data_IF_540375100160
#
_entry.id   IF_540375100160
#
_cell.length_a   1.000
_cell.length_b   1.000
_cell.length_c   1.000
_cell.angle_alpha   90.00
_cell.angle_beta   90.00
_cell.angle_gamma   90.00
#
_symmetry.space_group_name_H-M   'P 1'
#
loop_
_entity.id
_entity.type
_entity.pdbx_description
1 polymer ?
#
# COMPACT_ATOMS: atom_id res chain seq x y z
N UNK A 1 -34.43 -31.13 -20.16
CA UNK A 1 -33.18 -31.69 -19.05
C UNK A 1 -31.63 -31.41 -20.06
N UNK A 2 -31.31 -30.35 -20.67
CA UNK A 2 -30.44 -30.04 -21.55
C UNK A 2 -29.23 -29.33 -20.91
N UNK A 3 -29.35 -28.94 -20.08
CA UNK A 3 -28.67 -27.62 -19.36
C UNK A 3 -27.05 -28.67 -18.59
N UNK A 4 -27.21 -29.66 -18.70
CA UNK A 4 -26.25 -30.44 -17.54
C UNK A 4 -24.79 -30.92 -18.66
N UNK A 5 -25.52 -31.17 -20.08
CA UNK A 5 -24.06 -31.34 -21.41
C UNK A 5 -23.56 -30.00 -21.71
N UNK A 6 -24.16 -28.86 -21.83
CA UNK A 6 -23.40 -28.12 -22.06
C UNK A 6 -22.63 -27.97 -21.47
N UNK A 7 -22.84 -27.76 -20.26
CA UNK A 7 -21.60 -27.87 -19.23
C UNK A 7 -20.15 -28.47 -19.02
N UNK A 8 -20.45 -29.93 -19.27
CA UNK A 8 -19.21 -30.56 -19.70
C UNK A 8 -18.40 -30.40 -20.74
N UNK A 9 -19.16 -30.00 -21.88
CA UNK A 9 -18.15 -29.53 -23.07
C UNK A 9 -17.49 -27.77 -22.84
N UNK A 10 -18.37 -27.21 -22.15
CA UNK A 10 -17.57 -26.02 -22.06
C UNK A 10 -16.19 -26.08 -20.91
N UNK A 11 -16.32 -26.78 -19.73
CA UNK A 11 -15.38 -27.45 -19.52
C UNK A 11 -13.75 -28.38 -19.84
N UNK A 12 -14.33 -28.59 -20.96
CA UNK A 12 -13.47 -29.27 -21.98
C UNK A 12 -12.07 -28.69 -22.41
N UNK A 13 -10.99 -29.11 -21.58
CA UNK A 13 -9.37 -28.25 -21.86
C UNK A 13 -9.57 -27.11 -21.59
N UNK A 14 -10.30 -26.44 -20.73
CA UNK A 14 -9.95 -24.70 -20.52
C UNK A 14 -8.53 -24.42 -20.32
N UNK A 15 -7.78 -25.46 -19.47
CA UNK A 15 -6.17 -24.40 -19.55
C UNK A 15 -5.09 -24.71 -20.89
N UNK A 16 -5.86 -25.25 -22.12
CA UNK A 16 -4.79 -25.21 -23.24
C UNK A 16 -5.65 -23.91 -23.57
N UNK A 17 -6.60 -23.48 -23.83
CA UNK A 17 -7.62 -22.45 -24.28
C UNK A 17 -6.87 -21.48 -23.76
N UNK A 18 -6.94 -21.63 -22.02
CA UNK A 18 -6.56 -19.89 -21.39
C UNK A 18 -4.99 -19.96 -21.96
N UNK A 19 -4.36 -20.57 -21.45
CA UNK A 19 -2.73 -20.46 -22.11
C UNK A 19 -2.57 -19.99 -23.78
N UNK A 20 -3.54 -19.91 -25.27
CA UNK A 20 -3.58 -19.59 -25.88
C UNK A 20 -4.36 -18.59 -25.85
N UNK A 21 -5.26 -18.35 -25.29
CA UNK A 21 -5.95 -16.54 -25.02
C UNK A 21 -4.61 -15.79 -24.40
N UNK A 22 -3.76 -16.16 -23.51
CA UNK A 22 -2.70 -15.30 -22.71
C UNK A 22 -1.68 -15.56 -23.60
N UNK A 23 -1.55 -16.21 -24.49
CA UNK A 23 -0.18 -16.05 -25.23
C UNK A 23 -0.37 -14.96 -26.53
N UNK A 24 -1.54 -14.86 -26.70
CA UNK A 24 -1.63 -13.48 -27.94
C UNK A 24 -1.60 -12.59 -27.15
N UNK A 25 -0.65 -11.58 -28.01
CA UNK A 25 -0.26 -9.64 -28.02
C UNK A 25 -1.62 -9.22 -27.21
N UNK A 26 -1.52 -8.66 -26.18
CA UNK A 26 -2.56 -7.59 -25.77
C UNK A 26 -3.43 -6.13 -26.73
N UNK A 27 -4.52 -6.60 -27.10
CA UNK A 27 -5.26 -5.90 -28.16
C UNK A 27 -4.87 -4.21 -27.13
N UNK A 28 -4.34 -3.67 -28.50
CA UNK A 28 -4.23 -1.75 -28.67
C UNK A 28 -5.29 -1.65 -27.77
N UNK A 29 -5.27 -0.44 -26.54
CA UNK A 29 -5.60 -0.30 -25.43
C UNK A 29 -7.05 0.55 -26.22
N UNK A 30 -8.25 0.89 -26.17
CA UNK A 30 -8.98 2.07 -27.32
C UNK A 30 -8.70 3.23 -26.68
N UNK A 31 -8.67 4.04 -27.64
CA UNK A 31 -8.29 5.51 -27.48
C UNK A 31 -9.24 5.90 -26.67
N UNK A 32 -8.27 7.10 -25.65
CA UNK A 32 -8.73 7.84 -24.56
C UNK A 32 -9.79 8.88 -25.17
N UNK A 33 -10.64 9.21 -24.45
CA UNK A 33 -11.61 10.51 -25.25
C UNK A 33 -10.84 11.77 -25.01
N UNK A 34 -10.68 12.56 -26.47
CA UNK A 34 -10.42 14.02 -25.69
C UNK A 34 -10.70 14.37 -24.22
N UNK A 35 -10.32 14.93 -23.46
CA UNK A 35 -10.42 15.79 -22.04
C UNK A 35 -10.12 17.17 -22.20
N UNK A 36 -11.17 18.21 -22.60
CA UNK A 36 -10.65 19.45 -23.38
C UNK A 36 -9.97 19.78 -21.82
N UNK A 37 -10.09 19.81 -21.11
CA UNK A 37 -9.57 20.50 -19.88
C UNK A 37 -8.09 20.66 -19.57
N UNK A 38 -7.22 20.04 -19.99
CA UNK A 38 -6.04 20.26 -19.90
C UNK A 38 -5.36 20.97 -20.97
N UNK A 39 -5.61 20.33 -22.10
CA UNK A 39 -4.62 20.77 -23.30
C UNK A 39 -5.40 22.57 -23.61
N UNK A 40 -6.33 23.09 -23.64
CA UNK A 40 -7.13 24.25 -23.78
C UNK A 40 -5.86 25.22 -23.67
N UNK A 41 -5.47 25.16 -22.06
CA UNK A 41 -4.68 26.20 -21.51
C UNK A 41 -3.38 25.88 -21.82
N UNK A 42 -2.92 25.33 -22.27
CA UNK A 42 -1.49 24.55 -22.73
C UNK A 42 -1.44 25.73 -24.30
N UNK A 43 -2.81 25.40 -25.00
CA UNK A 43 -2.38 26.33 -26.16
C UNK A 43 -2.66 27.68 -26.42
N UNK A 44 -2.75 27.97 -25.25
CA UNK A 44 -3.32 29.24 -24.83
C UNK A 44 -2.08 30.37 -23.87
N UNK A 45 -1.17 30.42 -23.93
CA UNK A 45 0.15 30.97 -23.00
C UNK A 45 -0.84 31.95 -22.25
N UNK A 46 -1.11 33.07 -23.36
CA UNK A 46 -1.39 34.77 -22.73
C UNK A 46 -2.70 34.01 -21.56
N UNK A 47 -3.47 33.01 -21.78
CA UNK A 47 -4.50 33.29 -20.59
C UNK A 47 -3.56 32.74 -19.48
N UNK A 48 -2.57 32.41 -19.59
CA UNK A 48 -1.89 31.60 -18.18
C UNK A 48 -1.45 32.80 -17.45
N UNK A 49 -0.69 33.44 -18.19
CA UNK A 49 0.17 34.82 -18.03
C UNK A 49 -0.92 35.36 -16.89
N UNK A 50 -2.27 35.67 -17.58
CA UNK A 50 -2.93 36.74 -17.29
C UNK A 50 -3.40 36.28 -15.75
N UNK A 51 -3.88 34.74 -16.03
CA UNK A 51 -4.30 34.62 -14.35
C UNK A 51 -2.88 34.20 -13.25
N UNK A 52 -1.79 34.41 -14.01
CA UNK A 52 -0.33 34.48 -12.52
C UNK A 52 -0.51 35.95 -12.87
N UNK A 53 -1.10 37.24 -13.25
CA UNK A 53 -0.92 38.42 -13.13
C UNK A 53 -2.06 39.24 -12.71
N UNK A 54 -1.09 39.79 -11.24
CA UNK A 54 -2.57 40.56 -10.32
C UNK A 54 -3.16 41.68 -10.85
N UNK A 55 -4.66 41.43 -11.41
CA UNK A 55 -5.51 42.81 -11.73
C UNK A 55 -5.93 43.47 -10.62
N UNK A 56 -5.64 44.68 -10.49
CA UNK A 56 -5.57 45.96 -9.54
C UNK A 56 -7.17 46.47 -9.49
N UNK A 57 -7.82 45.67 -10.61
CA UNK A 57 -9.30 45.99 -10.46
C UNK A 57 -10.17 45.43 -9.48
N UNK A 58 -9.78 44.06 -10.00
CA UNK A 58 -10.81 42.80 -9.34
C UNK A 58 -10.00 43.08 -7.78
N UNK A 59 -9.07 43.56 -7.39
CA UNK A 59 -8.46 43.82 -6.25
C UNK A 59 -9.11 44.66 -5.06
N UNK A 60 -9.51 45.70 -6.22
CA UNK A 60 -10.40 46.80 -5.63
C UNK A 60 -11.91 46.20 -5.07
N UNK A 61 -12.18 45.80 -6.12
CA UNK A 61 -13.73 45.16 -6.00
C UNK A 61 -13.70 44.10 -4.73
N UNK A 62 -12.58 43.32 -4.82
CA UNK A 62 -12.30 41.91 -3.74
C UNK A 62 -12.30 43.16 -2.28
N UNK A 63 -11.27 44.32 -1.78
CA UNK A 63 -11.78 45.45 -0.52
C UNK A 63 -12.56 45.35 -0.46
N UNK A 64 -13.69 46.21 -1.44
CA UNK A 64 -14.96 46.75 -1.21
C UNK A 64 -16.01 45.90 -0.91
N UNK A 65 -15.79 44.66 -1.08
CA UNK A 65 -16.76 43.40 -0.52
C UNK A 65 -16.66 42.97 1.13
N UNK A 66 -16.94 43.21 1.37
CA UNK A 66 -17.66 42.92 3.36
C UNK A 66 -18.13 41.69 3.34
N UNK A 67 -17.65 40.50 3.70
CA UNK A 67 -19.11 39.36 3.82
C UNK A 67 -18.76 38.87 5.20
N UNK A 68 -20.05 39.18 6.04
CA UNK A 68 -19.96 38.57 7.30
C UNK A 68 -20.83 37.30 7.45
N UNK A 69 -20.16 36.13 7.60
CA UNK A 69 -21.26 35.07 7.78
C UNK A 69 -21.46 34.95 9.13
N UNK A 70 -22.70 34.53 9.67
CA UNK A 70 -22.98 34.63 10.86
C UNK A 70 -23.83 33.38 11.02
N UNK A 71 -23.04 31.92 10.24
CA UNK A 71 -23.28 30.84 10.53
C UNK A 71 -22.78 30.50 11.52
N UNK A 72 -23.43 29.23 12.40
CA UNK A 72 -22.95 28.96 14.13
C UNK A 72 -21.85 28.41 12.93
N UNK A 73 -20.54 28.33 13.61
CA UNK A 73 -19.31 27.44 13.27
C UNK A 73 -19.97 26.25 13.66
N UNK A 74 -19.49 25.70 12.12
CA UNK A 74 -19.71 24.38 11.81
C UNK A 74 -18.70 23.70 12.90
N UNK A 75 -18.94 22.66 13.44
CA UNK A 75 -17.76 21.84 13.67
C UNK A 75 -17.75 21.18 12.71
N UNK A 76 -16.50 21.29 12.39
CA UNK A 76 -15.73 20.36 11.50
C UNK A 76 -15.12 19.01 12.34
N UNK A 77 -16.01 18.57 12.08
CA UNK A 77 -16.42 17.21 12.32
C UNK A 77 -14.95 16.68 11.80
N UNK A 78 -13.59 16.74 12.12
CA UNK A 78 -12.47 15.39 11.89
C UNK A 78 -12.81 14.36 11.38
N UNK A 79 -14.22 14.18 11.16
CA UNK A 79 -14.57 13.10 10.25
C UNK A 79 -14.01 12.90 8.91
N UNK A 80 -12.80 12.03 8.99
CA UNK A 80 -11.57 11.98 7.82
C UNK A 80 -12.22 12.22 6.64
N UNK A 81 -12.65 13.40 5.89
CA UNK A 81 -12.36 13.79 4.33
C UNK A 81 -12.17 12.94 3.32
N UNK A 82 -12.67 11.93 2.51
CA UNK A 82 -11.79 10.91 1.31
C UNK A 82 -10.87 11.47 0.60
N UNK A 83 -10.80 12.86 0.79
CA UNK A 83 -9.97 13.43 0.04
C UNK A 83 -9.06 14.71 1.20
N UNK A 84 -8.27 14.14 2.29
CA UNK A 84 -7.44 14.96 3.07
C UNK A 84 -6.51 13.96 2.98
N UNK A 85 -5.06 14.12 1.86
CA UNK A 85 -3.95 13.58 2.65
C UNK A 85 -4.02 12.18 3.89
N UNK A 86 -4.29 11.09 3.91
CA UNK A 86 -3.67 10.85 4.89
C UNK A 86 -2.82 10.73 5.53
N UNK A 87 -2.62 11.16 6.90
CA UNK A 87 -1.63 11.67 8.22
C UNK A 87 -0.20 10.92 7.56
N UNK A 88 0.44 11.51 6.81
CA UNK A 88 1.68 10.69 6.28
C UNK A 88 2.54 9.79 7.23
N UNK A 89 1.88 8.46 7.43
CA UNK A 89 2.55 7.91 7.83
C UNK A 89 3.69 7.71 7.37
N UNK A 90 4.54 7.79 9.07
CA UNK A 90 5.88 7.91 8.75
C UNK A 90 6.49 6.50 8.59
N UNK A 91 7.28 6.69 7.40
CA UNK A 91 7.72 5.15 6.66
C UNK A 91 9.43 4.98 7.26
N UNK A 92 9.70 4.18 7.87
CA UNK A 92 11.22 3.28 8.03
C UNK A 92 11.55 2.33 7.11
N UNK A 93 12.86 2.32 6.19
CA UNK A 93 13.20 1.26 5.32
C UNK A 93 13.15 -0.13 6.62
N UNK A 94 12.87 -0.87 5.71
CA UNK A 94 12.69 -2.33 5.95
C UNK A 94 14.53 -3.00 6.14
N UNK A 95 14.67 -3.66 7.43
CA UNK A 95 15.82 -3.99 7.53
C UNK A 95 15.93 -5.49 6.52
N UNK A 96 15.10 -5.78 6.35
CA UNK A 96 15.50 -7.86 6.17
C UNK A 96 14.10 -7.58 4.59
N UNK A 97 15.63 -7.98 3.57
CA UNK A 97 14.15 -8.45 2.10
C UNK A 97 15.31 -9.75 1.60
N UNK A 98 14.93 -10.53 1.06
CA UNK A 98 15.80 -11.84 0.63
C UNK A 98 15.01 -12.20 -0.73
N UNK A 99 14.17 -11.28 -1.13
CA UNK A 99 13.26 -11.51 -2.57
C UNK A 99 14.01 -10.29 -3.72
N UNK A 100 14.57 -9.33 -3.19
CA UNK A 100 14.89 -8.24 -3.97
C UNK A 100 13.74 -7.38 -4.19
N UNK A 101 13.39 -7.10 -5.78
CA UNK A 101 12.40 -6.29 -6.01
C UNK A 101 10.85 -6.66 -5.26
N UNK A 102 10.31 -7.86 -5.08
CA UNK A 102 9.79 -8.27 -4.67
C UNK A 102 9.28 -7.80 -2.87
N UNK A 103 10.09 -7.30 -2.10
CA UNK A 103 10.27 -7.26 -0.94
C UNK A 103 9.61 -5.62 -0.66
N UNK A 104 9.05 -5.64 0.37
CA UNK A 104 8.44 -4.35 0.77
C UNK A 104 9.75 -3.68 1.47
N UNK A 105 9.85 -2.56 0.83
CA UNK A 105 10.86 -1.85 1.18
C UNK A 105 11.02 -0.37 2.01
N UNK A 106 9.59 -0.21 2.23
CA UNK A 106 9.01 0.46 3.63
C UNK A 106 7.75 0.48 4.33
N UNK A 107 8.49 0.31 5.50
CA UNK A 107 7.09 0.02 6.40
C UNK A 107 6.65 1.13 7.19
N UNK A 108 5.41 1.21 7.54
CA UNK A 108 4.99 2.20 8.17
C UNK A 108 5.72 2.30 9.73
N UNK A 109 6.03 3.49 10.63
CA UNK A 109 6.11 3.14 12.15
C UNK A 109 4.88 2.81 12.55
N UNK A 110 5.40 1.81 13.74
CA UNK A 110 4.03 0.92 14.29
C UNK A 110 4.28 -0.30 14.01
N UNK A 111 4.22 -0.64 13.05
CA UNK A 111 3.77 -1.66 11.94
C UNK A 111 5.03 -2.36 11.30
N UNK A 112 5.36 -3.86 11.73
CA UNK A 112 6.20 -4.66 11.02
C UNK A 112 5.56 -5.64 9.58
N UNK A 113 6.51 -6.11 9.20
CA UNK A 113 6.23 -7.08 7.71
C UNK A 113 6.54 -8.94 8.24
N UNK A 114 5.47 -9.54 8.40
CA UNK A 114 5.98 -10.86 8.27
C UNK A 114 7.15 -11.21 8.34
N UNK A 115 7.97 -10.82 7.50
CA UNK A 115 9.32 -11.59 7.24
C UNK A 115 10.62 -11.43 8.73
N UNK A 116 10.04 -9.41 8.72
CA UNK A 116 10.32 -8.94 10.14
C UNK A 116 9.89 -9.53 11.10
N UNK A 117 8.57 -10.05 11.49
CA UNK A 117 8.01 -10.56 12.68
C UNK A 117 8.54 -11.97 13.12
N UNK A 118 9.01 -12.73 11.83
CA UNK A 118 9.29 -14.00 12.37
C UNK A 118 10.88 -14.10 12.69
N UNK A 119 11.73 -13.10 12.28
CA UNK A 119 12.89 -12.67 12.55
C UNK A 119 13.38 -12.29 13.54
N UNK A 120 12.29 -11.39 14.33
CA UNK A 120 12.37 -10.76 15.38
C UNK A 120 12.35 -12.16 16.68
N UNK A 121 11.37 -12.76 16.47
CA UNK A 121 10.87 -13.63 17.37
C UNK A 121 11.94 -14.60 16.90
N UNK A 122 12.35 -15.55 16.25
CA UNK A 122 13.96 -16.15 16.19
C UNK A 122 14.84 -15.53 16.74
N UNK A 123 15.30 -14.28 16.90
CA UNK A 123 16.06 -14.13 17.29
C UNK A 123 16.09 -13.63 19.08
N UNK A 124 14.95 -13.19 19.31
CA UNK A 124 14.94 -13.51 20.92
C UNK A 124 14.89 -14.40 21.70
N UNK A 125 14.43 -15.61 20.71
CA UNK A 125 14.25 -17.06 20.92
C UNK A 125 15.91 -17.39 21.33
N UNK A 126 16.58 -17.08 20.41
CA UNK A 126 18.00 -17.85 20.59
C UNK A 126 18.83 -16.81 21.03
N UNK A 127 18.44 -15.16 21.69
CA UNK A 127 19.78 -14.60 22.38
C UNK A 127 18.52 -13.77 23.19
N UNK A 128 17.40 -14.25 24.16
CA UNK A 128 16.50 -13.57 24.80
C UNK A 128 17.36 -12.19 25.69
N UNK A 129 18.46 -11.97 26.20
CA UNK A 129 19.64 -11.60 26.88
C UNK A 129 19.95 -10.15 25.64
N UNK A 130 20.00 -10.61 24.67
CA UNK A 130 20.75 -9.58 23.80
C UNK A 130 19.61 -8.87 23.14
N UNK A 131 18.42 -9.20 22.66
CA UNK A 131 17.33 -8.99 21.81
C UNK A 131 16.03 -8.56 23.11
N UNK A 132 16.09 -7.69 24.17
CA UNK A 132 15.27 -7.47 24.58
C UNK A 132 14.04 -6.48 24.11
N UNK A 133 13.04 -6.80 24.91
CA UNK A 133 12.19 -5.87 24.16
C UNK A 133 11.91 -4.83 24.10
N UNK A 134 13.07 -4.02 24.73
CA UNK A 134 13.10 -2.45 24.63
C UNK A 134 13.77 -1.89 23.57
N UNK A 135 15.11 -2.97 22.95
CA UNK A 135 15.83 -2.92 22.05
C UNK A 135 14.94 -3.43 20.87
N UNK A 136 14.25 -4.19 20.74
CA UNK A 136 13.43 -4.65 19.00
C UNK A 136 12.37 -2.90 19.36
N UNK A 137 11.70 -2.75 20.33
CA UNK A 137 11.42 -1.24 20.29
C UNK A 137 11.63 -0.77 19.49
N UNK A 138 13.05 -0.42 20.02
CA UNK A 138 13.87 1.05 19.03
C UNK A 138 14.44 0.49 17.87
N UNK A 139 14.56 -0.17 17.87
CA UNK A 139 15.05 -0.93 16.14
C UNK A 139 14.16 -0.88 15.26
N UNK A 140 12.93 -1.35 15.42
CA UNK A 140 11.54 -1.28 14.52
C UNK A 140 10.66 -0.33 14.84
N UNK A 141 11.07 0.62 15.67
CA UNK A 141 9.78 1.92 15.97
C UNK A 141 8.67 1.03 16.38
N UNK A 142 8.33 0.20 17.22
CA UNK A 142 7.01 -0.44 17.83
C UNK A 142 7.10 0.20 19.34
N UNK A 143 5.23 0.42 19.95
CA UNK A 143 5.59 0.80 21.02
C UNK A 143 5.93 -0.76 21.72
N UNK A 144 6.65 -0.34 22.96
CA UNK A 144 6.74 -1.51 23.82
C UNK A 144 6.08 -2.19 24.40
N UNK A 145 4.41 -1.71 24.82
CA UNK A 145 3.27 -2.45 25.05
C UNK A 145 2.82 -3.76 23.99
N UNK A 146 3.18 -3.18 22.37
CA UNK A 146 2.85 -4.05 21.74
C UNK A 146 3.98 -5.24 21.12
N UNK A 147 5.49 -4.68 21.24
CA UNK A 147 6.26 -5.99 21.63
C UNK A 147 6.43 -6.94 22.72
N UNK A 148 5.75 -6.52 23.56
CA UNK A 148 5.80 -7.45 25.03
C UNK A 148 4.67 -8.01 24.87
N UNK A 149 3.46 -8.01 24.35
CA UNK A 149 2.15 -8.72 23.72
C UNK A 149 2.65 -9.32 23.15
N UNK A 150 3.50 -9.04 22.36
CA UNK A 150 3.89 -9.69 20.81
C UNK A 150 5.09 -11.37 21.75
N UNK A 151 5.54 -10.85 22.09
CA UNK A 151 7.06 -12.08 22.72
C UNK A 151 6.25 -13.01 23.58
N UNK A 152 4.77 -12.48 24.68
CA UNK A 152 3.82 -13.17 25.09
C UNK A 152 3.08 -14.59 24.77
N UNK A 153 2.75 -13.55 23.40
CA UNK A 153 1.80 -14.63 22.80
C UNK A 153 1.82 -15.10 21.60
N UNK A 154 3.22 -14.88 21.08
CA UNK A 154 3.35 -15.22 19.83
C UNK A 154 4.87 -16.17 19.49
N UNK A 155 5.09 -17.77 20.12
CA UNK A 155 6.04 -18.42 20.06
C UNK A 155 6.56 -18.87 18.47
N UNK A 156 7.08 -19.12 18.21
CA UNK A 156 7.64 -19.50 16.75
C UNK A 156 7.93 -21.06 16.66
N UNK A 157 7.49 -21.72 15.83
CA UNK A 157 7.67 -23.19 15.70
C UNK A 157 8.92 -23.29 15.74
N UNK A 158 8.92 -24.79 16.20
CA UNK A 158 10.75 -25.27 15.89
C UNK A 158 10.31 -26.33 15.20
N UNK A 159 11.19 -26.11 13.66
CA UNK A 159 11.02 -27.02 13.23
C UNK A 159 12.12 -28.07 13.03
N UNK A 160 12.11 -29.28 13.83
CA UNK A 160 12.77 -30.43 13.55
C UNK A 160 13.09 -31.17 12.48
N UNK A 161 14.51 -30.82 11.99
CA UNK A 161 14.44 -32.04 10.76
C UNK A 161 15.13 -33.45 11.44
N UNK A 162 14.10 -34.86 11.12
CA UNK A 162 14.73 -35.96 11.81
C UNK A 162 15.64 -36.49 10.58
N UNK A 163 17.21 -37.19 10.88
CA UNK A 163 17.96 -37.47 9.83
C UNK A 163 16.61 -38.79 8.93
N UNK A 164 16.68 -38.61 7.82
CA UNK A 164 16.22 -39.68 7.07
C UNK A 164 17.65 -40.62 7.19
N UNK A 165 17.20 -41.66 7.73
CA UNK A 165 17.82 -43.06 7.67
C UNK A 165 18.30 -43.52 6.14
N UNK A 166 19.35 -43.22 5.66
CA UNK A 166 19.83 -43.81 4.42
C UNK A 166 19.68 -45.46 4.50
N UNK A 167 18.84 -45.86 4.36
CA UNK A 167 18.70 -46.72 3.95
C UNK A 167 19.32 -47.23 2.79
N UNK A 168 20.72 -47.72 2.89
CA UNK A 168 21.72 -48.18 1.41
C UNK A 168 20.99 -49.28 1.33
N UNK A 169 20.54 -49.11 -0.32
CA UNK A 169 20.21 -50.11 -1.33
C UNK A 169 21.27 -51.44 -0.95
N UNK A 170 20.88 -52.54 -0.75
CA UNK A 170 21.20 -53.66 -1.23
C UNK A 170 21.48 -54.29 -2.59
#
# INVERSE_FOLDING_TARGET
MGGRLARVFRTFNVESRARREISKEKPTPAPRHPTSRLNELADHPEIQEEIYRKDDRLLTLLKDVYVESRDPPVQVKDGGGEHLPCKQEEKRLTKLGHLGDLDVKKVPKGKISIVEALTLLNNHKLHPQVWTAEKIAVEYSLELKDVNSLLEFFIPFTVQEFPKETRKAI
#
